data_IF_201164052719
#
_entry.id   IF_201164052719
#
_cell.length_a   1.000
_cell.length_b   1.000
_cell.length_c   1.000
_cell.angle_alpha   90.00
_cell.angle_beta   90.00
_cell.angle_gamma   90.00
#
_symmetry.space_group_name_H-M   'P 1'
#
loop_
_entity.id
_entity.type
_entity.pdbx_description
1 polymer ?
#
# COMPACT_ATOMS: atom_id res chain seq x y z
N UNK A 1 33.68 69.62 -69.28
CA UNK A 1 32.14 69.59 -69.00
C UNK A 1 31.93 68.52 -69.79
N UNK A 2 31.08 67.18 -69.73
CA UNK A 2 30.76 66.50 -68.44
C UNK A 2 30.56 65.07 -68.40
N UNK A 3 31.12 64.37 -67.92
CA UNK A 3 31.11 62.77 -68.19
C UNK A 3 29.75 62.78 -67.35
N UNK A 4 28.69 61.43 -67.57
CA UNK A 4 28.11 61.22 -67.15
C UNK A 4 27.78 59.81 -67.67
N UNK A 5 28.07 58.77 -67.07
CA UNK A 5 28.41 56.90 -67.11
C UNK A 5 27.04 56.40 -66.52
N UNK A 6 26.59 55.30 -66.69
CA UNK A 6 25.60 54.39 -65.86
C UNK A 6 24.36 54.72 -66.09
N UNK A 7 23.28 54.09 -67.05
CA UNK A 7 22.20 54.02 -67.17
C UNK A 7 22.69 52.28 -66.18
N UNK A 8 22.31 52.03 -64.71
CA UNK A 8 21.90 51.15 -64.68
C UNK A 8 20.75 50.06 -65.21
N UNK A 9 20.98 49.08 -65.73
CA UNK A 9 19.52 48.28 -66.28
C UNK A 9 19.45 47.95 -65.17
N UNK A 10 18.43 47.89 -64.70
CA UNK A 10 17.86 47.23 -63.06
C UNK A 10 17.02 45.94 -63.60
N UNK A 11 18.31 44.85 -63.96
CA UNK A 11 18.07 43.71 -64.07
C UNK A 11 16.29 43.19 -63.19
N UNK A 12 15.28 43.29 -63.52
CA UNK A 12 14.39 42.47 -62.46
C UNK A 12 14.38 41.48 -62.96
N UNK A 13 15.22 40.94 -61.53
CA UNK A 13 15.18 39.31 -61.78
C UNK A 13 13.91 38.77 -61.10
N UNK A 14 13.29 37.90 -61.70
CA UNK A 14 11.82 37.29 -61.11
C UNK A 14 11.93 35.95 -60.74
N UNK A 15 11.97 35.33 -59.57
CA UNK A 15 12.52 34.24 -58.69
C UNK A 15 10.89 33.53 -58.70
N UNK A 16 10.53 32.36 -59.39
CA UNK A 16 9.40 31.58 -58.75
C UNK A 16 9.89 30.03 -58.05
N UNK A 17 9.45 30.23 -57.08
CA UNK A 17 9.34 28.97 -56.36
C UNK A 17 8.48 28.03 -56.29
N UNK A 18 9.03 27.09 -56.62
CA UNK A 18 7.52 25.94 -56.84
C UNK A 18 8.15 25.16 -56.03
N UNK A 19 6.89 24.40 -54.97
CA UNK A 19 7.11 22.87 -54.09
C UNK A 19 6.60 21.63 -54.11
N UNK A 20 7.20 20.77 -54.03
CA UNK A 20 7.02 19.66 -54.65
C UNK A 20 7.22 18.53 -53.36
N UNK A 21 6.38 17.82 -53.09
CA UNK A 21 6.58 16.47 -51.94
C UNK A 21 6.52 15.46 -52.75
N UNK A 22 7.88 14.77 -52.39
CA UNK A 22 8.10 13.34 -53.07
C UNK A 22 7.90 12.81 -51.89
N UNK A 23 7.89 11.50 -52.22
CA UNK A 23 7.53 10.03 -51.56
C UNK A 23 8.38 9.72 -50.23
N UNK A 24 8.26 9.36 -49.10
CA UNK A 24 9.10 9.65 -47.92
C UNK A 24 8.96 10.97 -47.50
N UNK A 25 8.21 11.91 -47.82
CA UNK A 25 8.25 13.24 -46.75
C UNK A 25 9.20 14.03 -47.07
N UNK A 26 10.12 13.96 -48.12
CA UNK A 26 10.80 14.27 -48.43
C UNK A 26 10.15 16.04 -49.38
N UNK A 27 10.69 17.05 -49.53
CA UNK A 27 9.94 17.90 -49.92
C UNK A 27 11.17 18.74 -51.10
N UNK A 28 11.20 18.71 -52.13
CA UNK A 28 11.67 19.37 -53.15
C UNK A 28 11.18 20.63 -53.82
N UNK A 29 12.07 22.14 -53.23
CA UNK A 29 12.25 23.21 -53.49
C UNK A 29 12.86 23.47 -55.11
N UNK A 30 11.72 23.75 -55.96
CA UNK A 30 12.18 24.43 -57.18
C UNK A 30 12.70 25.69 -57.48
N UNK A 31 13.76 26.25 -57.81
CA UNK A 31 13.76 28.12 -57.71
C UNK A 31 14.25 27.99 -59.16
N UNK A 32 13.12 29.16 -59.92
CA UNK A 32 13.57 29.28 -61.20
C UNK A 32 13.76 30.56 -61.51
N UNK A 33 14.69 31.09 -61.74
CA UNK A 33 15.60 32.35 -61.98
C UNK A 33 14.93 32.62 -63.55
N UNK A 34 14.13 33.28 -63.80
CA UNK A 34 13.85 34.02 -65.09
C UNK A 34 14.27 35.12 -65.63
N UNK A 35 15.44 35.47 -66.50
CA UNK A 35 16.27 36.52 -66.97
C UNK A 35 15.67 37.00 -68.32
N UNK A 36 14.96 38.18 -68.48
CA UNK A 36 14.06 38.74 -69.66
C UNK A 36 15.80 39.80 -70.12
N UNK A 37 15.98 39.34 -71.09
CA UNK A 37 16.95 40.24 -71.70
C UNK A 37 16.15 40.98 -72.78
N UNK A 38 16.22 42.72 -72.31
CA UNK A 38 16.03 43.39 -73.08
C UNK A 38 16.21 44.16 -74.37
N UNK A 39 16.47 43.44 -75.37
CA UNK A 39 17.06 44.08 -76.30
C UNK A 39 17.13 45.58 -76.26
N UNK A 40 18.80 45.91 -76.50
CA UNK A 40 18.72 47.07 -76.72
C UNK A 40 19.34 47.37 -78.38
N UNK A 41 18.06 47.70 -79.23
CA UNK A 41 18.55 47.90 -80.38
C UNK A 41 19.62 48.91 -80.81
N UNK A 42 20.90 48.92 -80.89
CA UNK A 42 22.00 49.90 -81.31
C UNK A 42 21.56 50.12 -82.92
N UNK A 43 20.56 51.21 -83.17
CA UNK A 43 21.07 51.56 -84.51
C UNK A 43 21.83 52.69 -84.76
N UNK A 44 23.01 52.14 -85.19
CA UNK A 44 24.22 52.33 -85.88
C UNK A 44 24.47 51.79 -86.88
N UNK A 45 25.35 52.18 -88.50
CA UNK A 45 25.47 51.94 -89.09
C UNK A 45 27.01 50.61 -89.49
N UNK A 46 26.69 49.66 -88.90
CA UNK A 46 27.96 48.56 -89.32
C UNK A 46 26.99 47.09 -89.41
N UNK A 47 27.03 46.41 -90.47
CA UNK A 47 26.60 44.98 -90.90
C UNK A 47 28.47 44.01 -90.19
N UNK A 48 28.05 44.07 -88.86
CA UNK A 48 28.49 42.28 -88.54
C UNK A 48 27.25 41.73 -87.80
N UNK A 49 27.30 40.95 -88.70
CA UNK A 49 26.59 39.43 -88.11
C UNK A 49 26.56 38.97 -87.14
N UNK A 50 26.29 39.18 -85.36
CA UNK A 50 26.57 38.34 -84.51
C UNK A 50 24.94 37.90 -84.50
N UNK A 51 24.50 36.79 -84.57
CA UNK A 51 23.03 36.33 -83.86
C UNK A 51 22.72 36.66 -82.65
N UNK A 52 22.01 37.62 -82.72
CA UNK A 52 21.02 37.54 -81.17
C UNK A 52 20.44 36.49 -80.76
N UNK A 53 21.51 36.00 -79.51
CA UNK A 53 20.58 34.73 -78.90
C UNK A 53 19.79 35.58 -78.00
N UNK A 54 18.59 35.66 -78.74
CA UNK A 54 17.38 35.68 -78.14
C UNK A 54 16.64 34.48 -77.59
N UNK A 55 16.83 34.38 -76.31
CA UNK A 55 16.48 33.43 -75.73
C UNK A 55 15.67 33.95 -74.28
N UNK A 56 14.65 33.21 -73.62
CA UNK A 56 14.39 33.05 -72.34
C UNK A 56 15.20 31.96 -71.72
N UNK A 57 16.01 32.45 -70.79
CA UNK A 57 17.26 31.47 -70.10
C UNK A 57 16.17 31.46 -68.90
N UNK A 58 15.66 30.00 -68.57
CA UNK A 58 15.44 29.51 -67.52
C UNK A 58 16.46 28.89 -66.74
N UNK A 59 17.37 29.49 -65.74
CA UNK A 59 17.67 28.33 -64.62
C UNK A 59 17.27 28.00 -63.53
N UNK A 60 17.05 26.94 -63.48
CA UNK A 60 16.48 26.10 -62.36
C UNK A 60 17.64 25.29 -61.47
N UNK A 61 17.25 26.37 -59.89
CA UNK A 61 18.17 25.02 -58.74
C UNK A 61 17.02 24.35 -58.40
N UNK A 62 17.21 22.95 -57.42
CA UNK A 62 16.66 22.35 -56.53
C UNK A 62 17.19 21.97 -55.65
N UNK A 63 16.35 21.96 -54.71
CA UNK A 63 17.06 21.94 -52.77
C UNK A 63 16.08 20.98 -52.63
N UNK A 64 16.68 19.75 -51.70
CA UNK A 64 15.52 18.73 -51.49
C UNK A 64 15.49 18.89 -49.42
N UNK A 65 14.61 19.25 -48.27
CA UNK A 65 14.04 19.22 -47.04
C UNK A 65 13.67 18.12 -46.62
N UNK A 66 14.14 17.50 -46.05
CA UNK A 66 12.82 16.86 -45.20
C UNK A 66 12.35 18.07 -43.68
N UNK A 67 10.87 18.21 -43.32
CA UNK A 67 10.37 19.27 -42.50
C UNK A 67 11.27 20.38 -43.03
N UNK A 68 11.86 20.90 -41.79
CA UNK A 68 12.30 22.08 -42.27
C UNK A 68 14.16 21.92 -42.30
N UNK A 69 14.83 20.59 -42.22
CA UNK A 69 15.98 20.09 -42.71
C UNK A 69 16.69 20.29 -43.95
N UNK A 70 17.43 21.10 -44.46
CA UNK A 70 18.16 20.69 -45.95
C UNK A 70 18.94 19.36 -46.02
N UNK A 71 18.52 18.82 -47.63
CA UNK A 71 18.97 17.84 -47.30
C UNK A 71 20.28 17.33 -48.97
N UNK A 72 19.97 18.73 -49.62
CA UNK A 72 21.12 18.78 -50.59
C UNK A 72 20.41 19.13 -52.09
N UNK A 73 21.50 19.45 -52.99
CA UNK A 73 20.75 19.84 -54.41
C UNK A 73 20.25 18.64 -55.45
N UNK A 74 20.87 17.82 -54.88
CA UNK A 74 20.50 16.46 -56.11
C UNK A 74 19.66 15.14 -55.02
N UNK A 75 18.99 14.38 -55.71
CA UNK A 75 18.37 13.46 -55.55
C UNK A 75 19.32 12.34 -54.20
N UNK A 76 20.25 12.11 -54.83
CA UNK A 76 20.79 11.09 -54.45
C UNK A 76 21.65 11.32 -53.34
N UNK A 77 22.57 13.16 -53.28
CA UNK A 77 22.64 13.82 -51.85
C UNK A 77 21.68 14.06 -51.06
N UNK A 78 20.52 13.81 -51.83
CA UNK A 78 19.38 14.37 -50.51
C UNK A 78 19.46 12.89 -49.67
N UNK A 79 19.34 11.68 -50.62
CA UNK A 79 18.86 10.69 -50.29
C UNK A 79 20.17 9.99 -48.89
N UNK A 80 21.64 10.35 -49.46
CA UNK A 80 22.40 10.20 -48.88
C UNK A 80 22.53 10.70 -46.87
N UNK A 81 21.98 12.46 -47.06
CA UNK A 81 21.88 12.85 -46.11
C UNK A 81 20.92 12.68 -45.49
N UNK A 82 19.87 12.14 -45.65
CA UNK A 82 18.74 11.35 -45.41
C UNK A 82 19.03 9.95 -44.03
N UNK A 83 19.84 9.58 -45.02
CA UNK A 83 19.99 7.60 -44.53
C UNK A 83 21.28 8.13 -43.37
N UNK A 84 22.19 9.22 -43.14
CA UNK A 84 23.35 9.34 -43.04
C UNK A 84 22.69 10.02 -41.53
N UNK A 85 21.38 10.93 -42.06
CA UNK A 85 20.88 11.07 -40.57
C UNK A 85 19.81 10.29 -39.27
N UNK A 86 19.53 9.56 -40.50
CA UNK A 86 18.83 8.29 -40.22
C UNK A 86 19.57 7.07 -39.16
N UNK A 87 20.96 7.15 -39.77
CA UNK A 87 22.11 6.35 -38.86
C UNK A 87 22.23 7.19 -37.64
N UNK A 88 22.37 8.38 -37.04
CA UNK A 88 22.64 9.19 -36.01
C UNK A 88 21.44 9.19 -35.36
N UNK A 89 20.46 9.23 -35.78
CA UNK A 89 18.74 8.55 -34.77
C UNK A 89 18.72 7.46 -34.51
N UNK A 90 19.48 6.28 -35.40
CA UNK A 90 19.57 5.00 -34.80
C UNK A 90 20.60 4.94 -33.51
N UNK A 91 21.90 5.37 -33.77
CA UNK A 91 22.36 5.68 -32.90
C UNK A 91 22.75 6.68 -31.00
N UNK A 92 20.93 7.14 -31.59
CA UNK A 92 20.73 8.20 -30.38
C UNK A 92 19.55 7.39 -29.66
N UNK A 93 19.39 6.15 -30.50
CA UNK A 93 17.91 4.87 -29.78
C UNK A 93 16.95 5.46 -30.81
N UNK A 94 16.63 6.32 -31.36
CA UNK A 94 15.45 6.79 -31.81
C UNK A 94 15.42 5.85 -32.77
N UNK A 95 14.95 4.92 -33.04
CA UNK A 95 14.53 4.15 -33.89
C UNK A 95 13.34 4.28 -34.82
N UNK A 96 12.80 4.61 -34.44
CA UNK A 96 11.16 5.00 -35.21
C UNK A 96 11.24 6.22 -36.56
N UNK A 97 12.18 7.63 -35.67
CA UNK A 97 12.51 8.13 -36.50
C UNK A 97 13.68 8.26 -37.56
N UNK A 98 14.37 6.89 -36.89
CA UNK A 98 15.32 6.50 -37.87
C UNK A 98 14.84 6.09 -38.99
N UNK A 99 14.22 4.95 -38.70
CA UNK A 99 13.41 3.83 -40.06
C UNK A 99 12.68 4.97 -40.89
N UNK A 100 12.12 6.46 -40.23
CA UNK A 100 11.22 7.20 -41.43
C UNK A 100 12.71 7.61 -42.25
N UNK A 101 13.78 7.99 -41.53
CA UNK A 101 14.99 8.91 -42.73
C UNK A 101 15.26 8.01 -43.41
N UNK A 102 15.47 6.45 -43.06
CA UNK A 102 16.14 5.28 -43.82
C UNK A 102 14.98 5.35 -44.77
N UNK A 103 13.90 5.04 -44.89
CA UNK A 103 13.00 5.01 -45.93
C UNK A 103 12.61 6.27 -46.34
N UNK A 104 12.99 7.35 -46.15
CA UNK A 104 12.98 8.56 -46.68
C UNK A 104 13.73 8.63 -47.85
N UNK A 105 14.85 8.29 -47.52
CA UNK A 105 16.27 8.04 -48.16
C UNK A 105 16.12 7.18 -49.80
N UNK A 106 15.65 5.62 -49.25
CA UNK A 106 15.44 4.72 -49.91
C UNK A 106 14.11 5.21 -50.97
N UNK A 107 13.09 5.87 -50.83
CA UNK A 107 12.31 6.95 -51.88
C UNK A 107 12.76 7.47 -52.22
N UNK A 108 13.70 8.29 -51.88
CA UNK A 108 14.72 10.03 -52.83
C UNK A 108 15.39 9.19 -53.85
N UNK A 109 16.08 8.23 -53.52
CA UNK A 109 17.39 7.53 -54.38
C UNK A 109 16.83 7.42 -55.33
N UNK A 110 17.74 7.25 -56.79
CA UNK A 110 17.35 7.21 -58.54
C UNK A 110 17.55 5.83 -58.66
N UNK A 111 16.57 4.88 -59.43
CA UNK A 111 16.53 3.52 -59.06
C UNK A 111 18.03 3.12 -60.26
N UNK A 112 18.30 2.10 -60.00
CA UNK A 112 19.75 1.90 -60.07
C UNK A 112 20.79 2.40 -58.85
N UNK A 113 20.68 3.48 -58.60
CA UNK A 113 21.78 4.36 -57.36
C UNK A 113 22.42 2.82 -56.74
N UNK A 114 23.65 2.76 -56.80
CA UNK A 114 24.88 2.52 -55.75
C UNK A 114 24.54 1.33 -54.59
N UNK A 115 24.32 2.59 -53.57
CA UNK A 115 23.82 2.73 -52.08
C UNK A 115 22.10 2.29 -52.26
N UNK A 116 21.62 1.72 -52.97
CA UNK A 116 19.73 1.40 -52.57
C UNK A 116 19.78 -0.04 -52.13
N UNK A 117 20.93 -0.89 -52.78
CA UNK A 117 20.48 -1.83 -51.11
C UNK A 117 21.04 -1.77 -50.02
N UNK A 118 22.10 -0.59 -49.70
CA UNK A 118 22.50 -0.37 -48.34
C UNK A 118 20.97 0.30 -47.31
N UNK A 119 20.50 1.02 -48.12
CA UNK A 119 19.08 2.19 -47.89
C UNK A 119 18.00 1.20 -47.61
N UNK A 120 17.79 0.02 -48.29
CA UNK A 120 16.99 -0.81 -47.72
C UNK A 120 17.35 -1.37 -46.97
N UNK A 121 18.76 -1.77 -46.15
CA UNK A 121 19.35 -3.06 -45.31
C UNK A 121 19.36 -1.98 -43.94
N UNK A 122 19.25 -0.76 -44.13
CA UNK A 122 19.78 0.08 -43.12
C UNK A 122 17.99 0.25 -42.71
N UNK A 123 17.15 0.80 -43.06
CA UNK A 123 15.33 0.50 -42.72
C UNK A 123 15.11 -0.95 -42.57
N UNK A 124 15.37 -2.05 -42.74
CA UNK A 124 15.48 -3.53 -41.90
C UNK A 124 16.03 -3.53 -40.72
N UNK A 125 17.35 -2.50 -40.43
CA UNK A 125 18.04 -2.97 -39.11
C UNK A 125 17.10 -1.89 -37.86
N UNK A 126 16.46 -0.71 -38.60
CA UNK A 126 16.38 0.39 -37.96
C UNK A 126 14.71 -0.06 -37.62
N UNK A 127 13.89 -0.81 -38.38
CA UNK A 127 12.69 -1.38 -38.10
C UNK A 127 13.15 -2.53 -36.77
N UNK A 128 13.68 -3.29 -37.20
CA UNK A 128 14.00 -4.98 -36.10
C UNK A 128 14.73 -4.11 -34.95
N UNK A 129 15.16 -3.37 -34.82
CA UNK A 129 15.54 -2.32 -33.16
C UNK A 129 14.72 -1.90 -32.84
N UNK A 130 13.27 -0.77 -33.50
CA UNK A 130 12.60 -0.04 -32.93
C UNK A 130 11.14 -1.45 -32.58
N UNK A 131 11.49 -2.44 -33.24
CA UNK A 131 10.20 -3.75 -32.68
C UNK A 131 11.16 -4.48 -31.39
N UNK A 132 12.28 -4.26 -31.17
CA UNK A 132 12.82 -5.40 -30.09
C UNK A 132 12.99 -4.39 -28.80
N UNK A 133 12.71 -2.92 -29.58
CA UNK A 133 12.85 -2.08 -27.92
C UNK A 133 11.09 -1.83 -27.62
N UNK A 134 9.91 -2.03 -28.22
CA UNK A 134 8.73 -2.36 -28.06
C UNK A 134 8.33 -2.99 -27.06
N UNK A 135 9.21 -4.40 -27.53
CA UNK A 135 9.11 -5.76 -26.96
C UNK A 135 9.51 -5.46 -25.63
N UNK A 136 10.46 -5.04 -25.24
CA UNK A 136 11.60 -4.88 -24.20
C UNK A 136 10.92 -3.95 -23.19
N UNK A 137 10.20 -3.22 -23.83
CA UNK A 137 9.56 -2.02 -22.82
C UNK A 137 8.27 -2.32 -22.34
N UNK A 138 7.74 -3.56 -23.28
CA UNK A 138 6.02 -4.48 -22.87
C UNK A 138 6.16 -5.23 -21.52
N UNK A 139 7.75 -6.16 -21.89
CA UNK A 139 8.05 -6.80 -20.76
C UNK A 139 8.35 -6.30 -19.63
N UNK A 140 8.67 -5.38 -19.47
CA UNK A 140 9.38 -4.80 -18.23
C UNK A 140 7.85 -3.89 -17.68
N UNK A 141 7.08 -3.57 -18.51
CA UNK A 141 5.49 -2.99 -18.20
C UNK A 141 5.09 -4.38 -17.57
N UNK A 142 5.18 -5.80 -18.50
CA UNK A 142 4.53 -6.44 -17.26
C UNK A 142 5.10 -7.36 -16.30
N UNK A 143 6.58 -6.82 -16.27
CA UNK A 143 6.84 -7.62 -14.96
C UNK A 143 7.01 -6.21 -14.04
N UNK A 144 6.68 -5.19 -14.00
CA UNK A 144 5.91 -4.23 -13.02
C UNK A 144 4.95 -4.80 -12.37
N UNK A 145 3.91 -4.58 -13.18
CA UNK A 145 2.90 -5.30 -12.67
C UNK A 145 2.67 -7.04 -11.95
N UNK A 146 3.34 -7.43 -12.82
CA UNK A 146 3.50 -9.07 -11.91
C UNK A 146 4.26 -8.35 -10.48
N UNK A 147 4.93 -7.65 -10.70
CA UNK A 147 5.67 -6.82 -9.02
C UNK A 147 4.54 -6.44 -8.12
N UNK A 148 3.86 -5.37 -8.68
CA UNK A 148 2.74 -4.75 -8.19
C UNK A 148 1.44 -5.57 -7.35
N UNK A 149 1.07 -6.93 -8.26
CA UNK A 149 0.38 -7.70 -7.79
C UNK A 149 0.64 -8.50 -6.71
N UNK A 150 2.69 -8.82 -6.44
CA UNK A 150 3.15 -9.93 -5.78
C UNK A 150 3.00 -9.08 -4.61
N UNK A 151 3.16 -7.53 -4.41
CA UNK A 151 3.12 -6.45 -3.35
C UNK A 151 1.47 -6.65 -2.86
N UNK A 152 0.51 -6.98 -3.32
CA UNK A 152 -0.82 -6.50 -3.17
C UNK A 152 -1.38 -7.83 -2.73
N UNK A 153 -0.98 -9.10 -2.69
CA UNK A 153 -0.92 -10.58 -1.88
C UNK A 153 -0.37 -10.47 -0.84
N UNK A 154 0.96 -10.07 -0.61
CA UNK A 154 1.61 -10.57 1.00
C UNK A 154 1.23 -9.02 1.89
N UNK A 155 0.80 -7.77 1.05
CA UNK A 155 -0.62 -7.29 2.27
C UNK A 155 -1.73 -7.74 2.54
N UNK A 156 -2.38 -8.14 1.30
CA UNK A 156 -3.49 -9.20 2.15
C UNK A 156 -3.37 -10.34 2.88
N UNK A 157 -2.23 -10.78 2.93
CA UNK A 157 -1.88 -11.75 3.72
C UNK A 157 -0.92 -11.34 5.28
N UNK A 158 -0.97 -9.75 5.15
CA UNK A 158 -0.49 -9.52 6.67
C UNK A 158 -2.06 -8.89 7.16
N UNK A 159 -2.92 -8.39 6.49
CA UNK A 159 -3.99 -8.04 6.72
C UNK A 159 -4.88 -9.19 7.34
N UNK A 160 -4.37 -10.38 6.40
CA UNK A 160 -5.43 -11.65 7.37
C UNK A 160 -4.90 -11.84 8.62
N UNK A 161 -3.44 -11.77 8.95
CA UNK A 161 -2.87 -12.54 9.62
C UNK A 161 -3.50 -11.65 10.84
N UNK A 162 -3.13 -10.17 11.16
CA UNK A 162 -3.45 -9.23 11.83
C UNK A 162 -4.66 -9.49 12.49
N UNK A 163 -5.99 -9.59 11.53
CA UNK A 163 -7.39 -9.99 11.86
C UNK A 163 -7.23 -11.16 13.09
N UNK A 164 -6.81 -12.16 12.13
CA UNK A 164 -6.51 -13.46 13.09
C UNK A 164 -5.74 -13.50 14.65
N UNK A 165 -4.36 -12.52 14.46
CA UNK A 165 -3.76 -12.27 15.90
C UNK A 165 -4.71 -11.79 16.57
N UNK A 166 -5.90 -10.70 16.51
CA UNK A 166 -7.17 -9.66 17.10
C UNK A 166 -8.07 -10.44 17.50
N UNK A 167 -8.26 -11.76 16.52
CA UNK A 167 -9.53 -12.81 17.00
C UNK A 167 -8.84 -13.60 18.23
N UNK A 168 -7.69 -14.03 18.08
CA UNK A 168 -7.27 -14.93 19.18
C UNK A 168 -6.99 -14.06 20.05
N UNK A 169 -6.73 -13.04 20.53
CA UNK A 169 -6.80 -11.89 21.57
C UNK A 169 -8.01 -11.87 22.19
N UNK A 170 -8.92 -11.63 21.57
CA UNK A 170 -10.38 -11.22 22.13
C UNK A 170 -11.08 -12.57 22.41
N UNK A 171 -10.84 -13.71 21.92
CA UNK A 171 -11.06 -14.97 22.85
C UNK A 171 -10.57 -15.10 23.71
N UNK A 172 -9.08 -14.85 23.99
CA UNK A 172 -7.90 -15.11 25.30
C UNK A 172 -9.02 -14.34 26.40
N UNK A 173 -8.86 -12.55 25.81
CA UNK A 173 -9.52 -12.21 26.97
C UNK A 173 -10.70 -12.35 27.78
N UNK A 174 -12.13 -12.89 26.81
CA UNK A 174 -13.13 -13.75 26.89
C UNK A 174 -12.97 -14.75 28.11
N UNK A 175 -12.05 -15.73 27.43
CA UNK A 175 -11.85 -16.83 28.63
C UNK A 175 -11.85 -16.60 30.00
N UNK A 176 -10.22 -15.47 30.01
CA UNK A 176 -9.99 -14.54 31.46
C UNK A 176 -11.45 -14.08 32.07
N UNK A 177 -11.89 -13.44 31.48
CA UNK A 177 -12.98 -12.99 32.01
C UNK A 177 -14.08 -13.63 32.74
N UNK A 178 -14.25 -15.11 31.75
CA UNK A 178 -15.36 -16.28 32.13
C UNK A 178 -14.48 -17.19 33.47
N UNK A 179 -12.94 -16.97 33.61
CA UNK A 179 -12.38 -17.91 34.42
C UNK A 179 -12.65 -16.75 35.76
N UNK A 180 -11.97 -15.70 35.47
CA UNK A 180 -12.35 -14.54 36.57
C UNK A 180 -13.68 -15.04 37.12
N UNK A 181 -14.76 -14.78 36.36
CA UNK A 181 -16.11 -15.04 37.35
C UNK A 181 -16.46 -16.07 37.75
N UNK A 182 -16.10 -16.94 37.29
CA UNK A 182 -16.20 -18.60 37.82
C UNK A 182 -14.89 -18.92 39.34
N UNK A 183 -14.31 -18.27 39.18
CA UNK A 183 -13.06 -18.04 40.64
C UNK A 183 -14.05 -17.05 41.41
N UNK A 184 -14.79 -16.19 41.07
CA UNK A 184 -15.67 -15.28 42.28
C UNK A 184 -16.53 -15.55 42.93
N UNK A 185 -17.21 -16.07 41.65
CA UNK A 185 -18.56 -17.65 42.35
C UNK A 185 -17.87 -18.72 43.42
N UNK A 186 -16.77 -19.34 42.65
CA UNK A 186 -16.19 -20.37 43.75
C UNK A 186 -15.98 -19.74 44.97
N UNK A 187 -15.64 -18.55 45.19
CA UNK A 187 -15.06 -17.69 46.43
C UNK A 187 -16.64 -17.43 47.48
N UNK A 188 -17.64 -16.90 46.54
CA UNK A 188 -18.82 -16.81 47.30
C UNK A 188 -18.75 -18.19 47.80
N UNK A 189 -18.94 -19.35 47.02
CA UNK A 189 -19.73 -20.15 47.47
C UNK A 189 -18.59 -20.90 49.06
N UNK A 190 -17.46 -20.47 48.85
CA UNK A 190 -16.52 -21.40 49.68
C UNK A 190 -16.74 -20.46 51.16
N UNK A 191 -16.98 -19.09 50.67
CA UNK A 191 -17.53 -17.93 52.13
C UNK A 191 -18.72 -18.21 52.60
N UNK A 192 -19.77 -18.35 51.89
CA UNK A 192 -21.15 -19.12 52.40
C UNK A 192 -21.28 -20.46 53.06
N UNK A 193 -20.43 -21.53 52.70
CA UNK A 193 -19.88 -22.50 53.06
C UNK A 193 -19.13 -22.57 54.92
N UNK A 194 -18.49 -21.69 54.87
CA UNK A 194 -17.47 -21.51 56.12
C UNK A 194 -18.81 -20.70 57.23
N UNK A 195 -19.21 -19.60 56.43
CA UNK A 195 -20.30 -19.18 57.44
C UNK A 195 -21.32 -19.86 58.18
N UNK A 196 -22.01 -21.07 57.47
CA UNK A 196 -23.04 -22.04 57.74
C UNK A 196 -21.86 -23.17 58.61
N UNK A 197 -20.93 -23.49 58.70
CA UNK A 197 -20.12 -24.19 59.46
C UNK A 197 -19.88 -22.76 60.55
N UNK A 198 -19.27 -22.04 60.86
CA UNK A 198 -19.64 -21.13 61.86
C UNK A 198 -21.01 -21.01 62.52
N UNK A 199 -21.71 -20.69 61.64
CA UNK A 199 -22.94 -20.77 62.37
C UNK A 199 -23.38 -21.82 63.23
N UNK A 200 -23.64 -23.57 62.77
CA UNK A 200 -23.04 -24.69 63.25
C UNK A 200 -22.54 -24.72 64.12
N UNK A 201 -21.40 -23.99 64.24
CA UNK A 201 -20.51 -24.59 65.74
C UNK A 201 -20.58 -23.76 66.41
N UNK A 202 -21.77 -22.19 66.56
CA UNK A 202 -22.06 -21.59 67.32
C UNK A 202 -23.10 -22.42 68.11
N UNK A 203 -24.40 -23.47 67.19
CA UNK A 203 -25.27 -23.51 67.95
C UNK A 203 -24.67 -24.69 68.86
N UNK A 204 -24.13 -25.72 68.01
CA UNK A 204 -23.56 -26.26 68.53
C UNK A 204 -22.76 -26.66 70.46
N UNK A 205 -22.15 -24.87 70.44
CA UNK A 205 -20.94 -24.90 71.44
C UNK A 205 -22.90 -24.34 72.83
N UNK A 206 -23.72 -23.31 72.16
CA UNK A 206 -24.83 -22.90 72.64
C UNK A 206 -25.36 -24.32 73.21
N UNK A 207 -25.67 -24.67 72.35
CA UNK A 207 -26.51 -26.60 73.09
C UNK A 207 -25.48 -27.03 74.55
N UNK A 208 -24.35 -27.04 74.27
CA UNK A 208 -23.59 -27.44 74.67
C UNK A 208 -23.42 -27.14 76.49
N UNK A 209 -23.45 -25.59 76.16
CA UNK A 209 -23.26 -24.73 77.70
C UNK A 209 -24.55 -24.97 78.19
N UNK A 210 -25.66 -24.71 77.59
CA UNK A 210 -27.30 -24.98 77.82
C UNK A 210 -27.30 -26.44 78.81
N UNK A 211 -26.44 -27.61 77.80
CA UNK A 211 -26.30 -29.20 78.43
C UNK A 211 -26.17 -28.86 80.04
N UNK A 212 -24.61 -28.21 80.04
CA UNK A 212 -24.03 -27.99 81.20
C UNK A 212 -24.65 -27.12 82.51
N UNK A 213 -25.14 -26.40 82.18
CA UNK A 213 -26.13 -25.34 82.90
C UNK A 213 -27.06 -25.61 83.74
N UNK A 214 -27.82 -26.81 82.80
CA UNK A 214 -28.79 -28.19 83.13
C UNK A 214 -27.64 -29.06 84.31
N UNK A 215 -27.19 -29.55 83.73
CA UNK A 215 -26.38 -30.61 84.56
C UNK A 215 -26.07 -29.86 86.09
N UNK A 216 -24.93 -28.66 86.15
CA UNK A 216 -25.09 -27.74 87.23
C UNK A 216 -26.35 -27.65 88.00
N UNK A 217 -27.22 -27.12 87.08
CA UNK A 217 -28.42 -27.27 88.56
C UNK A 217 -29.48 -28.48 88.82
N UNK A 218 -29.50 -29.35 87.96
CA UNK A 218 -29.34 -30.60 88.56
C UNK A 218 -28.39 -31.06 90.07
N UNK A 219 -26.89 -31.09 89.96
CA UNK A 219 -25.78 -31.04 90.75
C UNK A 219 -26.61 -30.00 91.68
N UNK A 220 -27.12 -28.66 91.80
CA UNK A 220 -27.33 -27.68 93.03
C UNK A 220 -28.39 -28.20 93.68
N UNK A 221 -29.52 -29.08 92.91
CA UNK A 221 -31.02 -29.08 93.77
C UNK A 221 -30.60 -30.51 94.14
N UNK A 222 -29.51 -31.72 93.81
CA UNK A 222 -29.39 -32.67 94.61
C UNK A 222 -28.78 -32.62 96.08
N UNK A 223 -27.62 -31.58 95.82
CA UNK A 223 -27.18 -31.02 97.02
C UNK A 223 -28.20 -30.41 98.00
N UNK A 224 -29.07 -29.43 97.67
CA UNK A 224 -30.58 -28.83 98.60
C UNK A 224 -30.71 -29.61 98.88
N UNK A 225 -31.40 -30.96 98.29
CA UNK A 225 -32.00 -31.97 98.51
C UNK A 225 -31.30 -32.83 99.57
N UNK A 226 -30.33 -33.19 99.84
CA UNK A 226 -29.54 -33.66 100.84
C UNK A 226 -28.93 -33.34 101.95
N UNK A 227 -28.71 -32.25 101.50
CA UNK A 227 -29.17 -30.97 102.63
C UNK A 227 -30.60 -30.70 103.49
N UNK A 228 -31.46 -30.70 102.92
CA UNK A 228 -32.63 -31.20 103.54
C UNK A 228 -33.17 -32.30 104.16
N UNK A 229 -32.19 -33.09 103.64
CA UNK A 229 -32.51 -34.68 104.56
C UNK A 229 -31.60 -35.33 105.26
N UNK A 230 -30.80 -33.86 105.22
CA UNK A 230 -29.77 -33.44 106.84
C UNK A 230 -30.44 -33.22 107.46
N UNK A 231 -30.90 -31.99 107.48
CA UNK A 231 -31.70 -31.20 108.15
C UNK A 231 -33.23 -31.68 108.85
N UNK A 232 -34.06 -32.58 108.17
CA UNK A 232 -34.80 -33.91 108.53
C UNK A 232 -34.23 -34.38 109.26
N UNK A 233 -33.14 -35.08 109.20
CA UNK A 233 -32.83 -36.14 109.69
C UNK A 233 -32.05 -35.64 111.10
N UNK A 234 -31.53 -34.82 111.47
CA UNK A 234 -31.42 -34.23 112.44
C UNK A 234 -32.48 -33.57 113.22
N UNK A 235 -33.77 -33.11 112.27
CA UNK A 235 -35.11 -32.81 113.40
C UNK A 235 -35.73 -33.77 113.94
N UNK A 236 -35.52 -35.19 113.32
CA UNK A 236 -36.16 -36.73 113.76
C UNK A 236 -35.23 -37.08 114.74
N UNK A 237 -33.83 -36.77 114.64
CA UNK A 237 -33.02 -37.24 115.74
C UNK A 237 -33.06 -36.39 116.76
N UNK A 238 -33.25 -35.13 117.06
CA UNK A 238 -33.61 -34.35 118.02
C UNK A 238 -35.49 -34.56 118.48
N UNK A 239 -35.99 -35.24 118.06
CA UNK A 239 -37.58 -35.32 118.77
C UNK A 239 -37.23 -36.80 118.88
N UNK A 240 -36.33 -38.00 118.33
CA UNK A 240 -35.88 -38.86 119.14
C UNK A 240 -35.71 -38.41 120.81
N UNK A 241 -34.28 -37.72 120.66
CA UNK A 241 -33.51 -37.55 121.87
C UNK A 241 -34.59 -36.63 122.89
N UNK A 242 -35.59 -36.12 122.23
CA UNK A 242 -36.74 -35.45 123.27
C UNK A 242 -37.97 -36.37 123.68
N UNK A 243 -37.86 -37.08 123.32
CA UNK A 243 -38.41 -38.49 123.58
C UNK A 243 -38.16 -39.21 124.51
N UNK A 244 -36.90 -39.55 124.54
CA UNK A 244 -35.85 -39.95 125.26
C UNK A 244 -36.21 -39.36 126.78
N UNK A 245 -35.59 -38.23 126.72
CA UNK A 245 -35.56 -37.58 127.75
C UNK A 245 -37.21 -37.21 128.44
N UNK A 246 -38.57 -37.36 127.90
CA UNK A 246 -39.52 -37.76 128.33
C UNK A 246 -39.85 -38.74 129.10
N UNK A 247 -38.95 -40.14 128.64
CA UNK A 247 -39.49 -41.38 128.34
C UNK A 247 -38.60 -41.68 130.10
N UNK A 248 -37.54 -41.03 129.90
CA UNK A 248 -36.19 -40.96 131.07
C UNK A 248 -37.53 -40.32 132.55
N UNK A 249 -37.64 -39.08 132.20
CA UNK A 249 -38.09 -38.37 133.15
C UNK A 249 -39.66 -39.34 134.14
N UNK A 250 -40.14 -40.39 132.80
CA UNK A 250 -41.51 -41.10 132.88
C UNK A 250 -41.00 -42.41 133.94
N UNK A 251 -39.82 -43.09 133.71
CA UNK A 251 -39.09 -44.23 134.64
C UNK A 251 -39.10 -43.64 136.04
N UNK A 252 -38.24 -42.07 135.93
CA UNK A 252 -38.08 -41.91 137.41
C UNK A 252 -39.31 -41.59 138.18
N UNK A 253 -40.45 -41.40 137.93
CA UNK A 253 -41.55 -40.89 138.44
C UNK A 253 -42.00 -42.02 138.61
N UNK A 254 -41.89 -43.24 138.15
CA UNK A 254 -42.50 -44.48 138.46
C UNK A 254 -41.73 -45.54 139.39
N UNK A 255 -40.70 -45.42 139.79
CA UNK A 255 -39.35 -45.36 141.13
C UNK A 255 -40.05 -44.75 142.13
N UNK A 256 -40.63 -43.21 142.09
CA UNK A 256 -40.84 -43.09 143.34
C UNK A 256 -42.52 -42.91 143.92
N UNK A 257 -42.91 -43.72 142.67
CA UNK A 257 -44.31 -44.28 143.45
C UNK A 257 -44.52 -45.86 144.18
N UNK A 258 -43.06 -46.31 144.52
CA UNK A 258 -42.62 -47.46 145.91
C UNK A 258 -44.38 -47.19 146.84
#
# INVERSE_FOLDING_TARGET
MSLNLVSSAEWGVEYEYATETLSGGVTKRTKARKTTENVRTLTGIFTLGISEFVGEHRIESYEYYYGSDYLGETKNAAAEAANKKGIALFNEKNFEEAEKLCNAAYQTCETGYTNEALFKNNITIAQNAAEAQKAAEAQKAAEAQRAAEAQRTVEQERIAEKKAAEAREHAWREKAQRAGKLQRLAEKRAADAERKTVETQRIVEACRQQAQRANERQIAAEKKAAEAEKKAAETEKRAVEAQIANHGLGMIFLLLCQ
#
